data_IF_524157607791
#
_entry.id   IF_524157607791
#
_cell.length_a   1.000
_cell.length_b   1.000
_cell.length_c   1.000
_cell.angle_alpha   90.00
_cell.angle_beta   90.00
_cell.angle_gamma   90.00
#
_symmetry.space_group_name_H-M   'P 1'
#
loop_
_entity.id
_entity.type
_entity.pdbx_description
1 polymer ?
#
# COMPACT_ATOMS: atom_id res chain seq x y z
N UNK A 1 28.90 16.79 5.68
CA UNK A 1 27.72 17.08 5.99
C UNK A 1 26.92 15.91 4.77
N UNK A 2 26.07 15.19 5.47
CA UNK A 2 25.31 13.83 4.60
C UNK A 2 24.24 14.36 4.28
N UNK A 3 24.13 14.27 3.44
CA UNK A 3 22.38 14.65 2.72
C UNK A 3 21.03 13.99 3.50
N UNK A 4 20.26 14.57 3.89
CA UNK A 4 18.86 14.22 4.42
C UNK A 4 18.11 13.27 3.58
N UNK A 5 18.80 13.18 2.23
CA UNK A 5 17.81 12.07 1.40
C UNK A 5 18.75 10.87 1.54
N UNK A 6 20.20 10.88 1.34
CA UNK A 6 21.16 9.64 1.81
C UNK A 6 20.59 9.03 3.29
N UNK A 7 20.10 9.56 3.81
CA UNK A 7 19.37 8.61 5.17
C UNK A 7 17.92 7.62 4.81
N UNK A 8 17.42 8.59 3.86
CA UNK A 8 16.04 7.99 3.61
C UNK A 8 16.05 6.54 3.03
N UNK A 9 17.26 6.74 2.19
CA UNK A 9 16.94 5.39 1.16
C UNK A 9 18.55 5.23 1.19
N UNK A 10 18.95 3.63 2.08
CA UNK A 10 20.00 3.18 2.23
C UNK A 10 20.15 2.25 0.93
N UNK A 11 21.13 2.53 -0.09
CA UNK A 11 21.81 1.84 -1.31
C UNK A 11 21.95 0.51 -0.59
N UNK A 12 21.23 -0.56 -1.82
CA UNK A 12 21.27 -1.94 -1.73
C UNK A 12 22.80 -2.22 -1.64
N UNK A 13 22.86 -3.17 -0.85
CA UNK A 13 24.49 -3.62 -0.86
C UNK A 13 24.62 -4.33 -2.30
N UNK A 14 26.26 -3.69 -2.60
CA UNK A 14 26.95 -3.58 -3.80
C UNK A 14 26.82 -4.97 -4.47
N UNK A 15 26.41 -5.46 -5.60
CA UNK A 15 26.44 -6.59 -6.03
C UNK A 15 27.92 -6.88 -6.26
N UNK A 16 28.57 -8.24 -5.71
CA UNK A 16 30.12 -8.36 -6.25
C UNK A 16 30.08 -8.40 -7.92
N UNK A 17 31.48 -7.71 -8.34
CA UNK A 17 31.70 -7.66 -9.67
C UNK A 17 31.75 -8.97 -10.11
N UNK A 18 30.99 -9.59 -11.42
CA UNK A 18 31.70 -10.44 -11.97
C UNK A 18 32.75 -10.81 -13.09
N UNK A 19 33.79 -11.70 -12.06
CA UNK A 19 35.36 -11.84 -13.23
C UNK A 19 34.97 -11.81 -14.53
N UNK A 20 35.57 -11.99 -15.20
CA UNK A 20 35.33 -12.46 -16.86
C UNK A 20 35.62 -13.73 -17.43
N UNK A 21 34.53 -14.45 -17.27
CA UNK A 21 34.94 -16.01 -17.94
C UNK A 21 34.78 -16.14 -19.11
N UNK A 22 35.79 -16.85 -19.72
CA UNK A 22 36.33 -17.18 -21.15
C UNK A 22 35.42 -17.65 -21.98
N UNK A 23 35.46 -16.90 -23.34
CA UNK A 23 34.23 -17.97 -24.81
C UNK A 23 34.73 -19.02 -24.98
N UNK A 24 33.38 -19.88 -25.05
CA UNK A 24 33.81 -21.29 -26.11
C UNK A 24 32.69 -21.59 -26.88
N UNK A 25 33.08 -21.64 -28.46
CA UNK A 25 32.48 -22.57 -29.02
C UNK A 25 30.66 -22.66 -29.29
N UNK A 26 30.86 -21.83 -31.25
CA UNK A 26 30.22 -22.13 -32.29
C UNK A 26 28.91 -23.13 -32.20
N UNK A 27 27.91 -23.99 -32.99
CA UNK A 27 27.73 -23.15 -34.32
C UNK A 27 26.12 -22.82 -34.64
N UNK A 28 25.75 -21.31 -35.26
CA UNK A 28 24.53 -21.45 -36.64
C UNK A 28 24.33 -22.53 -36.92
N UNK A 29 22.68 -22.61 -36.86
CA UNK A 29 21.94 -22.95 -38.56
C UNK A 29 21.09 -21.77 -38.92
N UNK A 30 21.53 -21.66 -40.17
CA UNK A 30 20.35 -20.91 -40.96
C UNK A 30 19.46 -21.36 -41.62
N UNK A 31 17.92 -21.23 -41.62
CA UNK A 31 17.46 -21.84 -42.79
C UNK A 31 16.27 -20.63 -43.49
N UNK A 32 16.01 -20.61 -44.89
CA UNK A 32 15.76 -19.46 -45.76
C UNK A 32 14.62 -19.70 -46.05
N UNK A 33 13.77 -18.08 -46.25
CA UNK A 33 12.38 -18.55 -46.84
C UNK A 33 11.23 -19.16 -47.26
N UNK A 34 10.08 -19.15 -47.64
CA UNK A 34 9.31 -17.83 -47.92
C UNK A 34 7.57 -18.07 -48.48
N UNK A 35 6.76 -17.13 -48.88
CA UNK A 35 5.80 -16.67 -48.44
C UNK A 35 4.38 -17.61 -48.69
N UNK A 36 3.25 -17.41 -48.10
CA UNK A 36 2.13 -17.68 -49.03
C UNK A 36 0.72 -16.65 -48.51
N UNK A 37 -0.03 -15.63 -48.85
CA UNK A 37 -1.42 -15.29 -48.72
C UNK A 37 -2.22 -15.50 -47.76
N UNK A 38 -2.92 -14.40 -47.88
CA UNK A 38 -4.19 -14.04 -47.21
C UNK A 38 -5.46 -14.65 -47.81
N UNK A 39 -6.64 -15.18 -47.26
CA UNK A 39 -7.59 -13.67 -46.40
C UNK A 39 -8.37 -13.64 -45.38
N UNK A 40 -8.23 -12.44 -44.58
CA UNK A 40 -9.58 -12.55 -43.68
C UNK A 40 -11.03 -12.62 -44.14
N UNK A 41 -11.67 -12.97 -42.67
CA UNK A 41 -13.45 -12.98 -42.60
C UNK A 41 -13.26 -12.00 -41.71
N UNK A 42 -14.43 -11.03 -41.72
CA UNK A 42 -14.89 -9.88 -41.31
C UNK A 42 -16.48 -10.55 -40.86
N UNK A 43 -17.15 -10.70 -39.45
CA UNK A 43 -17.72 -10.18 -39.16
C UNK A 43 -18.79 -10.21 -37.48
N UNK A 44 -19.33 -9.49 -37.03
CA UNK A 44 -19.65 -8.39 -35.72
C UNK A 44 -20.32 -9.31 -34.94
N UNK A 45 -20.49 -9.13 -33.49
CA UNK A 45 -21.18 -9.01 -33.27
C UNK A 45 -20.79 -7.96 -31.59
N UNK A 46 -21.32 -6.85 -31.06
CA UNK A 46 -21.55 -6.19 -30.01
C UNK A 46 -22.61 -7.00 -29.08
N UNK A 47 -21.85 -7.48 -28.11
CA UNK A 47 -22.91 -8.12 -26.88
C UNK A 47 -22.14 -7.39 -25.92
N UNK A 48 -23.16 -6.00 -25.25
CA UNK A 48 -23.17 -5.57 -23.72
C UNK A 48 -23.53 -6.82 -23.00
N UNK A 49 -22.90 -7.29 -22.04
CA UNK A 49 -23.22 -8.28 -21.09
C UNK A 49 -22.90 -7.18 -19.22
N UNK A 50 -24.02 -7.16 -18.77
CA UNK A 50 -23.61 -6.63 -17.46
C UNK A 50 -22.98 -7.93 -16.55
N UNK A 51 -22.14 -7.26 -15.72
CA UNK A 51 -21.64 -8.64 -14.76
C UNK A 51 -21.90 -7.24 -13.42
N UNK A 52 -23.04 -7.60 -12.70
CA UNK A 52 -23.06 -8.27 -11.45
C UNK A 52 -22.09 -8.04 -10.64
N UNK A 53 -21.82 -7.66 -9.71
CA UNK A 53 -21.22 -8.00 -7.79
C UNK A 53 -20.00 -8.94 -8.15
N UNK A 54 -18.74 -7.95 -7.96
CA UNK A 54 -17.52 -8.18 -7.77
C UNK A 54 -17.69 -9.85 -6.84
N UNK A 55 -17.17 -11.24 -7.09
CA UNK A 55 -17.02 -11.86 -6.30
C UNK A 55 -15.73 -11.60 -5.14
N UNK A 56 -16.25 -11.69 -3.73
CA UNK A 56 -15.23 -11.19 -2.54
C UNK A 56 -14.50 -12.75 -2.71
N UNK A 57 -13.52 -12.48 -3.03
CA UNK A 57 -12.42 -13.66 -2.95
C UNK A 57 -11.56 -13.26 -1.74
N UNK A 58 -12.01 -14.25 -0.69
CA UNK A 58 -11.69 -13.91 0.55
C UNK A 58 -10.21 -14.96 0.54
N UNK A 59 -9.24 -14.35 -0.33
CA UNK A 59 -8.17 -15.16 -0.35
C UNK A 59 -7.31 -14.68 0.80
N UNK A 60 -6.87 -15.72 1.73
CA UNK A 60 -6.14 -15.08 3.15
C UNK A 60 -4.91 -14.76 1.94
N UNK A 61 -4.48 -13.45 2.06
CA UNK A 61 -3.56 -12.68 1.81
C UNK A 61 -1.91 -12.75 2.01
N UNK A 62 -1.41 -13.29 2.03
CA UNK A 62 0.20 -13.17 2.83
C UNK A 62 1.09 -12.13 2.65
N UNK A 63 1.55 -11.49 3.23
CA UNK A 63 2.25 -10.14 3.15
C UNK A 63 2.76 -10.72 1.20
N UNK A 64 3.17 -9.37 0.70
CA UNK A 64 3.71 -9.49 -0.73
C UNK A 64 5.32 -8.71 -0.77
N UNK A 65 6.88 -9.35 -0.58
CA UNK A 65 7.56 -8.63 -0.61
C UNK A 65 7.93 -8.20 0.70
N UNK A 66 9.13 -7.52 1.16
CA UNK A 66 9.85 -6.94 2.11
C UNK A 66 9.04 -6.46 3.02
N UNK A 67 8.56 -6.78 4.57
CA UNK A 67 7.85 -6.15 5.08
C UNK A 67 8.77 -4.59 6.38
N UNK A 68 9.06 -3.69 5.68
CA UNK A 68 9.46 -2.57 6.59
C UNK A 68 9.12 -1.97 7.95
N UNK A 69 7.45 -1.92 7.49
CA UNK A 69 6.91 -1.66 8.56
C UNK A 69 6.02 -2.72 9.24
N UNK A 70 6.74 -3.63 10.27
CA UNK A 70 6.33 -4.41 10.81
C UNK A 70 4.75 -3.90 11.97
N UNK A 71 3.36 -5.04 12.33
CA UNK A 71 3.01 -5.18 13.11
C UNK A 71 3.89 -5.15 14.60
N UNK A 72 3.14 -4.34 15.58
CA UNK A 72 4.28 -4.80 17.04
C UNK A 72 2.79 -5.83 17.69
N UNK A 73 2.91 -6.58 17.97
CA UNK A 73 2.26 -7.55 18.63
C UNK A 73 2.37 -8.61 19.42
N UNK A 74 4.01 -8.01 20.18
CA UNK A 74 4.48 -8.27 21.47
C UNK A 74 4.67 -7.29 22.32
N UNK A 75 3.41 -7.50 22.89
CA UNK A 75 2.77 -6.68 23.96
C UNK A 75 2.97 -6.50 25.62
N UNK A 76 2.86 -5.88 26.94
CA UNK A 76 2.68 -6.02 27.92
C UNK A 76 1.26 -6.30 28.39
N UNK A 77 1.17 -6.76 29.58
CA UNK A 77 0.02 -7.18 30.05
C UNK A 77 -1.18 -5.49 29.98
N UNK A 78 -1.05 -4.79 30.12
CA UNK A 78 -1.38 -3.37 29.97
C UNK A 78 -2.06 -3.45 28.61
N UNK A 79 -1.05 -3.52 27.89
CA UNK A 79 -1.50 -3.78 26.27
C UNK A 79 -2.36 -4.29 25.87
N UNK A 80 -2.45 -5.63 26.19
CA UNK A 80 -3.22 -6.56 26.25
C UNK A 80 -4.53 -6.21 26.51
N UNK A 81 -4.73 -5.11 28.13
CA UNK A 81 -6.32 -5.72 28.90
C UNK A 81 -7.04 -4.17 27.23
N UNK A 82 -6.53 -3.23 27.49
CA UNK A 82 -6.69 -2.49 26.12
C UNK A 82 -7.12 -3.09 24.83
N UNK A 83 -6.60 -3.68 24.19
CA UNK A 83 -6.40 -4.71 23.09
C UNK A 83 -8.15 -5.11 23.12
N UNK A 84 -8.26 -6.02 24.62
CA UNK A 84 -9.96 -6.50 24.60
C UNK A 84 -10.97 -5.61 25.17
N UNK A 85 -10.37 -4.29 25.39
CA UNK A 85 -11.51 -3.28 26.17
C UNK A 85 -11.50 -2.70 24.68
N UNK A 86 -10.91 -2.70 23.50
CA UNK A 86 -11.43 -1.44 22.38
C UNK A 86 -11.78 -2.93 21.22
N UNK A 87 -11.56 -3.70 21.42
CA UNK A 87 -11.92 -4.72 20.70
C UNK A 87 -11.46 -5.22 19.10
N UNK A 88 -9.76 -5.23 19.72
CA UNK A 88 -9.02 -4.78 18.57
C UNK A 88 -9.17 -6.42 17.72
N UNK A 89 -9.74 -6.15 16.79
CA UNK A 89 -9.67 -7.38 15.42
C UNK A 89 -8.43 -7.68 15.06
N UNK A 90 -8.12 -8.92 14.45
CA UNK A 90 -6.62 -9.87 13.88
C UNK A 90 -5.68 -9.32 14.58
N UNK A 91 -5.65 -8.87 16.19
CA UNK A 91 -4.29 -8.80 16.68
C UNK A 91 -3.95 -10.35 16.87
N UNK A 92 -2.55 -10.55 16.94
CA UNK A 92 -2.06 -12.16 16.87
C UNK A 92 -1.83 -12.38 15.55
N UNK A 93 -2.50 -12.31 14.47
CA UNK A 93 -2.61 -12.71 13.29
C UNK A 93 -2.56 -11.73 11.93
N UNK A 94 -2.35 -10.21 11.88
CA UNK A 94 -2.13 -9.31 10.72
C UNK A 94 -1.87 -9.60 10.00
N UNK A 95 -0.79 -10.20 10.29
CA UNK A 95 0.53 -10.37 8.70
C UNK A 95 -0.45 -11.90 7.83
N UNK A 96 -1.35 -12.17 8.34
CA UNK A 96 -2.67 -13.07 7.33
C UNK A 96 -3.66 -12.23 6.31
N UNK A 97 -3.79 -11.13 7.04
CA UNK A 97 -4.85 -10.11 6.92
C UNK A 97 -4.38 -8.92 5.90
N UNK A 98 -3.23 -8.92 5.06
CA UNK A 98 -2.80 -7.77 4.46
C UNK A 98 -3.81 -7.73 3.06
N UNK A 99 -3.84 -6.44 2.74
CA UNK A 99 -4.39 -6.27 1.43
C UNK A 99 -3.96 -5.34 0.60
N UNK A 100 -4.26 -5.51 -0.69
CA UNK A 100 -3.55 -4.78 -1.47
C UNK A 100 -4.73 -3.59 -2.28
N UNK A 101 -4.35 -2.34 -1.72
CA UNK A 101 -5.68 -1.49 -2.39
C UNK A 101 -4.63 -0.51 -3.39
N UNK A 102 -5.63 -0.56 -4.81
CA UNK A 102 -5.36 -0.20 -6.28
C UNK A 102 -5.36 1.25 -6.14
N UNK A 103 -4.35 2.74 -6.10
CA UNK A 103 -4.39 3.98 -6.31
C UNK A 103 -4.95 4.30 -7.66
N UNK A 104 -6.62 4.41 -7.87
CA UNK A 104 -6.97 4.52 -8.63
C UNK A 104 -7.83 6.64 -8.87
N UNK A 105 -6.71 7.21 -8.55
CA UNK A 105 -6.80 8.51 -8.15
C UNK A 105 -6.87 9.32 -9.65
N UNK A 106 -7.61 10.61 -9.80
CA UNK A 106 -7.66 11.29 -10.89
C UNK A 106 -5.96 12.16 -11.01
N UNK A 107 -6.04 12.12 -9.43
CA UNK A 107 -4.50 12.47 -9.19
C UNK A 107 -3.40 12.14 -9.52
N UNK A 108 -2.24 11.93 -10.06
CA UNK A 108 -1.10 11.09 -10.37
C UNK A 108 -0.24 11.65 -9.07
N UNK A 109 -0.51 12.46 -7.92
CA UNK A 109 0.62 12.85 -7.35
C UNK A 109 1.27 11.82 -6.52
N UNK A 110 0.38 10.94 -6.19
CA UNK A 110 1.15 9.88 -5.01
C UNK A 110 1.87 8.51 -5.91
N UNK A 111 1.60 8.42 -7.32
CA UNK A 111 2.29 7.47 -7.87
C UNK A 111 3.68 8.14 -8.25
N UNK A 112 3.38 9.40 -9.06
CA UNK A 112 4.65 10.38 -9.03
C UNK A 112 5.62 10.30 -7.90
N UNK A 113 5.08 10.88 -6.61
CA UNK A 113 6.14 10.80 -5.59
C UNK A 113 6.56 9.70 -4.95
N UNK A 114 5.72 8.44 -5.09
CA UNK A 114 5.69 7.10 -4.05
C UNK A 114 6.62 6.23 -5.25
N UNK A 115 6.59 6.51 -7.25
CA UNK A 115 6.39 5.53 -7.90
C UNK A 115 5.57 3.74 -7.41
N UNK A 116 4.59 4.34 -7.28
CA UNK A 116 3.60 3.08 -6.70
C UNK A 116 2.65 3.67 -7.00
N UNK A 117 1.64 2.21 -7.72
CA UNK A 117 0.13 2.50 -7.77
C UNK A 117 -0.68 1.62 -7.44
N UNK A 118 -0.31 1.26 -5.85
CA UNK A 118 -1.10 0.65 -5.09
C UNK A 118 -0.56 0.68 -3.53
N UNK A 119 -1.33 0.26 -2.41
CA UNK A 119 -0.89 0.29 -1.19
C UNK A 119 -0.76 -1.12 -0.96
N UNK A 120 0.25 -1.27 -0.21
CA UNK A 120 0.40 -2.83 0.75
C UNK A 120 -0.03 -2.33 1.82
N UNK A 121 -1.25 -3.02 2.34
CA UNK A 121 -1.75 -2.40 3.68
C UNK A 121 -1.90 -3.72 5.09
N UNK A 122 -1.11 -3.40 5.70
CA UNK A 122 -1.79 -3.96 7.50
C UNK A 122 -3.13 -3.16 7.82
N UNK A 123 -3.96 -3.62 8.38
CA UNK A 123 -4.90 -2.95 9.01
C UNK A 123 -5.64 -3.59 10.69
N UNK A 124 -5.81 -2.90 11.74
CA UNK A 124 -6.45 -3.46 13.37
C UNK A 124 -7.86 -2.47 12.24
N UNK A 125 -8.88 -3.23 13.23
CA UNK A 125 -10.05 -2.75 13.59
C UNK A 125 -10.62 -2.97 14.47
N UNK A 126 -11.45 -1.53 15.37
CA UNK A 126 -11.45 -1.20 17.15
C UNK A 126 -12.78 -1.05 17.01
N UNK A 127 -12.88 -1.29 18.28
CA UNK A 127 -14.33 -0.21 18.80
C UNK A 127 -13.93 0.75 20.31
N UNK A 128 -14.91 1.38 20.15
CA UNK A 128 -14.87 2.13 21.22
C UNK A 128 -15.64 1.65 22.24
N UNK A 129 -15.53 1.91 23.86
CA UNK A 129 -16.70 1.08 24.26
C UNK A 129 -17.27 2.09 24.69
N UNK A 130 -18.57 1.39 24.73
CA UNK A 130 -20.49 1.69 24.46
C UNK A 130 -20.09 2.46 23.02
N UNK A 131 -19.72 2.18 22.17
CA UNK A 131 -19.97 2.54 20.82
C UNK A 131 -19.56 1.48 20.04
N UNK A 132 -20.66 1.39 19.19
CA UNK A 132 -20.84 0.54 17.93
C UNK A 132 -20.24 1.29 16.24
N UNK A 133 -19.88 1.86 16.62
CA UNK A 133 -18.56 2.59 15.48
C UNK A 133 -17.13 1.54 15.14
N UNK A 134 -17.19 1.03 14.14
CA UNK A 134 -15.79 0.39 13.40
C UNK A 134 -15.15 1.25 13.29
N UNK A 135 -14.07 1.40 13.85
CA UNK A 135 -12.37 2.50 13.46
C UNK A 135 -11.29 1.26 12.63
N UNK A 136 -10.93 1.71 11.53
CA UNK A 136 -9.80 0.92 10.62
C UNK A 136 -9.09 1.63 10.63
N UNK A 137 -7.51 1.52 11.23
CA UNK A 137 -6.29 1.88 11.32
C UNK A 137 -5.48 1.07 10.35
N UNK A 138 -4.91 1.35 9.38
CA UNK A 138 -4.13 0.87 8.48
C UNK A 138 -2.99 1.81 7.95
N UNK A 139 -1.62 1.13 7.70
CA UNK A 139 -0.59 1.96 7.42
C UNK A 139 0.29 0.76 6.08
N UNK A 140 0.69 1.37 5.30
CA UNK A 140 1.35 0.69 3.74
C UNK A 140 2.63 0.01 4.69
N UNK A 141 3.00 -1.51 4.56
CA UNK A 141 3.98 -2.09 5.28
C UNK A 141 5.32 -1.90 4.73
N UNK A 142 5.86 -1.31 3.14
CA UNK A 142 6.51 -1.10 2.46
C UNK A 142 7.14 0.33 2.74
N UNK A 143 6.14 1.10 2.88
CA UNK A 143 6.88 2.97 2.72
C UNK A 143 6.54 3.59 3.98
N UNK A 144 5.64 2.85 4.51
CA UNK A 144 5.30 3.46 6.22
C UNK A 144 4.57 4.75 6.13
N UNK A 145 4.07 4.62 5.50
CA UNK A 145 2.63 5.76 5.28
C UNK A 145 1.33 4.81 6.23
N UNK A 146 1.44 6.04 7.63
CA UNK A 146 -0.31 5.70 8.19
C UNK A 146 -1.57 6.69 7.69
N UNK A 147 -2.56 6.07 7.59
CA UNK A 147 -3.53 6.57 7.27
C UNK A 147 -3.92 7.15 8.33
N UNK A 148 -3.94 9.06 8.79
CA UNK A 148 -4.49 9.66 9.93
C UNK A 148 -6.24 9.68 9.76
N UNK A 149 -6.90 9.29 9.27
CA UNK A 149 -8.03 10.03 9.67
C UNK A 149 -8.94 8.67 10.72
N UNK A 150 -8.99 7.58 10.71
CA UNK A 150 -9.38 6.45 11.61
C UNK A 150 -9.29 7.56 13.24
N UNK A 151 -7.58 8.13 13.59
CA UNK A 151 -7.68 9.08 14.79
C UNK A 151 -8.25 9.95 15.12
N UNK A 152 -8.31 10.77 14.03
CA UNK A 152 -9.21 11.59 14.37
C UNK A 152 -10.89 11.26 14.17
N UNK A 153 -11.32 10.40 13.82
CA UNK A 153 -12.97 10.12 13.96
C UNK A 153 -12.92 9.69 15.15
N UNK A 154 -12.10 8.40 15.71
CA UNK A 154 -12.01 8.10 16.98
C UNK A 154 -12.24 8.92 18.29
N UNK A 155 -11.34 10.19 18.02
CA UNK A 155 -11.62 11.28 18.92
C UNK A 155 -12.74 12.15 18.80
N UNK A 156 -13.68 12.35 18.00
CA UNK A 156 -14.66 12.88 17.30
C UNK A 156 -14.30 14.39 17.23
N UNK A 157 -13.05 14.51 16.73
CA UNK A 157 -12.70 15.46 15.48
C UNK A 157 -13.44 15.68 14.46
N UNK A 158 -13.51 17.02 14.00
CA UNK A 158 -14.23 17.09 12.76
C UNK A 158 -13.17 16.84 11.57
N UNK A 159 -14.12 16.71 10.32
CA UNK A 159 -13.55 16.53 8.60
C UNK A 159 -12.41 17.11 8.57
N UNK A 160 -12.69 18.83 9.25
CA UNK A 160 -11.27 19.56 8.89
C UNK A 160 -10.09 19.66 9.83
N UNK A 161 -10.58 18.93 10.94
CA UNK A 161 -9.18 18.47 11.36
C UNK A 161 -7.80 18.36 11.21
N UNK A 162 -8.25 17.13 11.23
CA UNK A 162 -6.77 17.02 10.21
C UNK A 162 -5.97 17.82 9.05
N UNK A 163 -6.93 18.59 8.23
CA UNK A 163 -6.04 19.68 7.10
C UNK A 163 -5.52 21.02 8.03
N UNK A 164 -6.22 21.30 8.99
CA UNK A 164 -6.03 22.17 10.43
C UNK A 164 -4.43 21.82 10.71
N UNK A 165 -4.35 20.38 11.95
CA UNK A 165 -3.39 20.04 12.48
C UNK A 165 -2.25 20.31 11.31
N UNK A 166 -2.16 19.91 10.11
CA UNK A 166 -1.58 19.86 8.97
C UNK A 166 -0.95 21.44 8.73
N UNK A 167 -1.64 22.39 8.60
CA UNK A 167 -1.06 23.75 8.50
C UNK A 167 -0.73 24.11 10.24
N UNK A 168 -0.69 23.70 11.16
CA UNK A 168 -0.22 24.07 12.39
C UNK A 168 1.55 23.67 12.50
N UNK A 169 1.71 22.38 11.84
CA UNK A 169 2.73 21.95 11.76
C UNK A 169 3.79 22.33 10.42
N UNK A 170 4.58 23.08 10.83
CA UNK A 170 5.83 23.69 9.35
C UNK A 170 6.29 22.05 8.67
N UNK A 171 6.41 22.40 7.88
CA UNK A 171 6.87 20.90 6.60
C UNK A 171 6.21 19.45 6.93
N UNK A 172 5.01 19.29 7.91
CA UNK A 172 4.40 18.04 8.18
C UNK A 172 3.65 18.25 6.86
N UNK A 173 3.14 18.89 6.17
CA UNK A 173 1.62 19.08 4.66
C UNK A 173 3.09 18.96 3.65
N UNK A 174 4.24 18.69 3.58
CA UNK A 174 4.95 18.45 2.24
C UNK A 174 5.22 17.17 2.20
N UNK A 175 5.33 16.56 3.26
CA UNK A 175 5.41 15.01 3.40
C UNK A 175 4.31 14.22 3.71
N UNK A 176 2.95 14.98 3.57
CA UNK A 176 1.79 14.13 3.97
C UNK A 176 1.36 13.69 2.48
N UNK A 177 0.64 12.58 2.10
CA UNK A 177 -0.03 12.56 0.99
C UNK A 177 -1.86 12.78 1.01
N UNK A 178 -2.16 13.64 0.51
CA UNK A 178 -4.13 13.45 0.62
C UNK A 178 -4.14 12.74 -0.31
N UNK A 179 -5.23 11.65 0.26
CA UNK A 179 -5.52 10.74 -0.86
C UNK A 179 -6.81 10.92 -1.17
N UNK A 180 -7.48 11.46 -2.36
CA UNK A 180 -8.90 11.48 -2.39
C UNK A 180 -8.86 10.77 -3.95
N UNK A 181 -10.18 10.26 -4.27
CA UNK A 181 -10.83 9.58 -5.09
C UNK A 181 -10.81 8.01 -5.13
N UNK A 182 -10.81 7.14 -5.97
CA UNK A 182 -10.40 5.75 -6.14
C UNK A 182 -11.54 4.94 -4.78
N UNK A 183 -10.70 4.20 -4.20
CA UNK A 183 -11.15 3.27 -2.75
C UNK A 183 -11.31 4.21 -1.44
N UNK A 184 -12.67 4.22 -1.05
CA UNK A 184 -13.19 5.32 -0.23
C UNK A 184 -12.30 4.69 1.33
N UNK A 185 -11.98 3.56 1.31
CA UNK A 185 -11.14 3.10 2.51
C UNK A 185 -9.64 3.95 2.77
N UNK A 186 -8.95 3.83 1.30
CA UNK A 186 -7.75 4.55 1.28
C UNK A 186 -8.11 6.13 1.25
N UNK A 187 -9.13 6.64 1.33
CA UNK A 187 -8.76 8.32 1.18
C UNK A 187 -8.79 8.87 2.37
N UNK A 188 -8.15 10.16 2.87
CA UNK A 188 -7.85 10.48 3.92
C UNK A 188 -6.16 10.75 4.02
N UNK A 189 -5.57 11.45 4.78
CA UNK A 189 -4.70 11.86 4.97
C UNK A 189 -3.33 11.12 5.50
N UNK A 190 -2.50 10.78 4.60
CA UNK A 190 -1.67 9.40 5.22
C UNK A 190 0.18 10.03 5.30
N UNK A 191 0.56 9.98 6.65
CA UNK A 191 1.80 10.51 6.95
C UNK A 191 2.50 9.69 7.04
N UNK A 192 4.21 10.02 6.90
CA UNK A 192 5.23 8.79 7.84
C UNK A 192 4.82 8.24 9.03
N UNK A 193 5.24 6.88 9.41
CA UNK A 193 5.13 6.46 10.52
C UNK A 193 5.66 7.04 11.73
N UNK A 194 6.87 7.81 11.30
CA UNK A 194 7.22 8.39 12.68
C UNK A 194 6.49 9.58 13.11
N UNK A 195 5.88 10.18 11.94
CA UNK A 195 5.29 11.42 12.44
C UNK A 195 3.93 11.34 12.88
N UNK A 196 3.15 9.63 12.54
CA UNK A 196 1.78 9.35 12.76
C UNK A 196 2.11 8.93 14.41
N UNK A 197 3.43 8.54 14.84
CA UNK A 197 3.42 7.79 16.29
C UNK A 197 4.10 9.08 16.99
N UNK A 198 4.47 10.15 17.06
CA UNK A 198 4.98 11.10 18.02
C UNK A 198 3.55 12.06 18.01
#
# INVERSE_FOLDING_TARGET
MVSVASLLNPDPPRAPIPEPRQALGSPVRLTISSPSDRPIPTTEAVNTTEMTGDPQMAGRSRSKGAINFPPFEEVDENSLREIRRFQVHNFGSIRETCRRIPYNSGKKDFSQKTGRESFEVFQYEFRLPGEEAVYTVMWDYHIGLVRMTPFFKCCKYSKTTPAKMLGLNPGLRDITHSITGGSIRAQGYWMPYHCAKA
#
